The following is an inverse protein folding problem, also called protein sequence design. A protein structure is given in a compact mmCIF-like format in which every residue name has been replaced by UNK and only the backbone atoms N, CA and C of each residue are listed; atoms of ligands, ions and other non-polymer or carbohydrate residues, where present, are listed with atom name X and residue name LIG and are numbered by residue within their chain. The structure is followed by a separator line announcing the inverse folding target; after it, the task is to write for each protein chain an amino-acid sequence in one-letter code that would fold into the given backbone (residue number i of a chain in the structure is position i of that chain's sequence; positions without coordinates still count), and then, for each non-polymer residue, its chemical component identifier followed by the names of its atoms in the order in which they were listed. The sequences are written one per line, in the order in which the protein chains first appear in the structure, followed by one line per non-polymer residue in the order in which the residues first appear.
data_IF_599722081384
#
_entry.id   IF_599722081384
#
_cell.length_a   1.000
_cell.length_b   1.000
_cell.length_c   1.000
_cell.angle_alpha   90.00
_cell.angle_beta   90.00
_cell.angle_gamma   90.00
#
_symmetry.space_group_name_H-M   'P 1'
#
loop_
_entity.id
_entity.type
_entity.pdbx_description
1 polymer ?
#
# COMPACT_ATOMS: atom_id res chain seq x y z
N UNK A 1 6.28 5.03 11.14
CA UNK A 1 5.39 4.81 10.55
C UNK A 1 5.40 6.12 9.51
N UNK A 2 5.66 7.51 9.56
CA UNK A 2 5.12 8.64 8.76
C UNK A 2 5.97 8.42 7.35
N UNK A 3 7.36 7.72 7.48
CA UNK A 3 8.17 7.65 6.18
C UNK A 3 7.90 6.89 4.83
N UNK A 4 6.91 5.64 5.18
CA UNK A 4 6.57 4.55 4.30
C UNK A 4 5.48 5.33 3.92
N UNK A 5 4.60 5.98 4.31
CA UNK A 5 2.94 7.04 3.87
C UNK A 5 3.66 7.86 3.49
N UNK A 6 4.97 8.63 3.22
CA UNK A 6 5.35 9.71 2.52
C UNK A 6 5.62 9.25 1.32
N UNK A 7 6.29 7.77 1.01
CA UNK A 7 6.67 7.29 -0.36
C UNK A 7 5.50 6.95 -1.10
N UNK A 8 4.82 6.24 -0.86
CA UNK A 8 3.23 6.07 -1.05
C UNK A 8 2.63 7.19 -1.92
N UNK A 9 2.65 8.20 -1.28
CA UNK A 9 1.49 9.77 -1.69
C UNK A 9 2.63 10.09 -3.02
N UNK A 10 4.10 9.93 -2.39
CA UNK A 10 5.12 10.64 -3.41
C UNK A 10 4.61 9.76 -4.71
N UNK A 11 4.23 8.83 -4.74
CA UNK A 11 4.57 7.52 -5.94
C UNK A 11 2.81 8.06 -6.79
N UNK A 12 1.88 8.06 -6.14
CA UNK A 12 0.54 8.62 -6.79
C UNK A 12 0.17 9.80 -6.91
N UNK A 13 1.35 10.74 -6.76
CA UNK A 13 1.24 12.45 -7.06
C UNK A 13 1.87 12.66 -8.16
N UNK A 14 3.15 12.47 -8.08
CA UNK A 14 4.36 12.33 -9.29
C UNK A 14 4.32 11.70 -10.57
N UNK A 15 3.79 10.21 -10.53
CA UNK A 15 3.84 9.36 -11.50
C UNK A 15 2.89 8.69 -11.81
N UNK A 16 1.81 9.11 -11.16
CA UNK A 16 0.27 8.92 -11.84
C UNK A 16 -0.15 7.06 -11.83
N UNK A 17 0.48 6.47 -11.16
CA UNK A 17 0.64 5.16 -10.36
C UNK A 17 -0.92 4.98 -9.84
N UNK A 18 -0.87 3.54 -9.91
CA UNK A 18 -2.28 3.23 -9.83
C UNK A 18 -1.83 2.23 -8.50
N UNK A 19 -2.76 2.42 -7.53
CA UNK A 19 -2.86 1.40 -6.09
C UNK A 19 -2.19 0.49 -6.43
N UNK A 20 -2.24 -0.81 -7.12
CA UNK A 20 -1.93 -1.87 -7.02
C UNK A 20 -0.29 -1.76 -7.70
N UNK A 21 -0.72 -1.29 -8.94
CA UNK A 21 1.35 -0.53 -9.28
C UNK A 21 2.18 0.05 -7.80
N UNK A 22 1.82 1.05 -7.00
CA UNK A 22 2.47 0.99 -5.79
C UNK A 22 2.60 0.21 -4.97
N UNK A 23 1.76 -0.71 -4.86
CA UNK A 23 1.83 -2.12 -3.63
C UNK A 23 3.37 -2.72 -4.21
N UNK A 24 3.05 -2.85 -5.49
CA UNK A 24 4.25 -3.81 -6.43
C UNK A 24 5.96 -3.30 -5.81
N UNK A 25 5.47 -1.83 -6.31
CA UNK A 25 7.14 -0.96 -6.20
C UNK A 25 7.30 -0.94 -4.65
N UNK A 26 6.62 -0.87 -3.43
CA UNK A 26 6.33 -0.93 -2.06
C UNK A 26 7.42 -2.14 -2.07
N UNK A 27 6.84 -3.35 -2.21
CA UNK A 27 7.21 -4.45 -1.95
C UNK A 27 8.32 -4.91 -2.48
N UNK A 28 8.83 -4.73 -3.94
CA UNK A 28 10.29 -4.71 -4.61
C UNK A 28 11.32 -4.48 -3.34
N UNK A 29 10.92 -3.27 -2.49
CA UNK A 29 11.64 -2.68 -1.06
C UNK A 29 11.80 -3.21 -0.04
N UNK A 30 10.79 -4.33 0.08
CA UNK A 30 11.03 -5.17 1.05
C UNK A 30 12.13 -5.97 1.29
N UNK A 31 12.83 -6.31 2.42
CA UNK A 31 13.80 -7.14 2.72
C UNK A 31 13.38 -7.02 4.46
N UNK A 32 14.68 -8.67 4.64
CA UNK A 32 14.72 -9.38 5.85
C UNK A 32 13.15 -9.59 6.53
N UNK A 33 12.71 -9.52 7.85
CA UNK A 33 11.60 -10.17 7.97
C UNK A 33 10.04 -9.43 7.66
N UNK A 34 10.51 -8.17 7.00
CA UNK A 34 9.23 -7.75 6.15
C UNK A 34 8.66 -8.16 4.60
N UNK A 35 10.38 -9.02 4.32
CA UNK A 35 10.04 -9.77 2.86
C UNK A 35 9.58 -11.47 3.48
N UNK A 36 10.00 -11.83 4.39
CA UNK A 36 9.36 -13.10 5.23
C UNK A 36 8.17 -13.04 5.14
N UNK A 37 7.62 -11.77 5.62
CA UNK A 37 6.05 -12.00 6.23
C UNK A 37 5.52 -11.74 4.81
N UNK A 38 5.24 -11.24 3.73
CA UNK A 38 5.16 -10.80 2.68
C UNK A 38 5.31 -11.91 1.83
N UNK A 39 5.92 -12.89 1.76
CA UNK A 39 6.39 -13.87 0.67
C UNK A 39 5.75 -15.27 1.24
N UNK A 40 6.24 -15.65 3.10
CA UNK A 40 5.70 -16.98 3.31
C UNK A 40 4.62 -17.01 4.38
N UNK A 41 3.83 -15.76 4.70
CA UNK A 41 2.70 -15.66 5.46
C UNK A 41 1.33 -15.45 4.68
N UNK A 42 1.43 -14.68 3.34
CA UNK A 42 0.50 -14.26 2.99
C UNK A 42 0.33 -15.28 1.60
N UNK A 43 -1.01 -15.79 1.22
CA UNK A 43 -1.15 -16.49 0.26
C UNK A 43 -1.58 -15.50 -1.43
N UNK A 44 -1.43 -15.96 -1.91
CA UNK A 44 -1.17 -15.60 -3.57
C UNK A 44 -2.70 -14.40 -3.23
N UNK A 45 -3.69 -14.95 -3.09
CA UNK A 45 -5.02 -14.58 -3.41
C UNK A 45 -5.26 -13.31 -2.07
N UNK A 46 -4.58 -13.11 -0.86
CA UNK A 46 -4.42 -12.21 0.09
C UNK A 46 -3.91 -11.14 -0.51
N UNK A 47 -2.31 -11.86 -1.15
CA UNK A 47 -1.60 -10.28 -1.95
C UNK A 47 -2.30 -9.41 -2.84
N UNK A 48 -3.20 -10.70 -3.49
CA UNK A 48 -3.84 -9.46 -4.97
C UNK A 48 -5.67 -8.85 -3.84
N UNK A 49 -5.98 -9.25 -2.42
CA UNK A 49 -6.80 -8.45 -1.59
C UNK A 49 -6.17 -7.38 -1.61
N UNK A 50 -5.00 -7.63 -0.84
CA UNK A 50 -4.23 -5.85 -0.32
C UNK A 50 -4.14 -4.47 -1.50
N UNK A 51 -3.90 -5.24 -2.73
CA UNK A 51 -3.58 -4.21 -3.88
C UNK A 51 -4.74 -3.29 -4.10
N UNK A 52 -6.03 -3.94 -3.44
CA UNK A 52 -7.01 -3.35 -3.70
C UNK A 52 -8.06 -2.56 -2.62
N UNK A 53 -7.52 -2.72 -1.26
CA UNK A 53 -7.67 -2.10 -0.02
C UNK A 53 -7.81 -1.13 0.21
N UNK A 54 -8.84 -0.27 0.42
CA UNK A 54 -9.10 0.99 0.96
C UNK A 54 -9.20 0.73 2.28
N UNK A 55 -8.21 1.98 3.10
CA UNK A 55 -8.09 2.25 4.58
C UNK A 55 -9.63 2.75 5.58
N UNK A 56 -10.40 2.15 6.03
CA UNK A 56 -10.99 2.96 6.60
C UNK A 56 -11.59 3.24 8.11
N UNK A 57 -11.98 4.17 8.63
CA UNK A 57 -12.28 4.59 9.79
C UNK A 57 -13.32 3.51 10.72
N UNK A 58 -13.45 3.86 12.01
CA UNK A 58 -14.32 3.42 12.48
C UNK A 58 -15.71 3.06 12.52
N UNK A 59 -16.08 3.57 11.39
CA UNK A 59 -17.59 4.10 10.85
C UNK A 59 -17.38 3.05 9.72
N UNK A 60 -16.47 2.49 9.50
CA UNK A 60 -16.51 1.78 8.58
C UNK A 60 -16.51 2.67 6.78
N UNK A 61 -16.27 4.34 6.86
CA UNK A 61 -16.29 4.82 5.88
C UNK A 61 -14.41 5.13 5.38
N UNK A 62 -14.20 4.85 4.25
CA UNK A 62 -12.77 5.24 3.28
C UNK A 62 -12.22 6.39 3.68
N UNK A 63 -11.34 6.24 4.42
CA UNK A 63 -10.44 7.45 4.71
C UNK A 63 -9.87 7.77 3.48
N UNK A 64 -9.69 8.72 2.98
CA UNK A 64 -9.33 9.88 2.04
C UNK A 64 -8.83 10.72 2.42
N UNK A 65 -7.32 10.83 2.09
CA UNK A 65 -6.21 12.08 2.80
C UNK A 65 -6.48 12.90 1.60
N UNK A 66 -7.23 14.04 2.38
CA UNK A 66 -7.86 15.50 1.71
C UNK A 66 -6.70 16.20 0.96
N UNK A 67 -5.44 15.92 1.03
CA UNK A 67 -4.50 16.83 0.65
C UNK A 67 -4.46 16.46 -0.89
N UNK A 68 -5.39 15.97 -1.19
CA UNK A 68 -4.93 15.66 -2.83
C UNK A 68 -6.27 16.30 -3.61
N UNK A 69 -6.13 17.96 -3.52
CA UNK A 69 -7.02 18.96 -4.35
C UNK A 69 -6.36 19.81 -4.51
#
# INVERSE_FOLDING_TARGET
MAHMSIIGIAYLNNHNLDHPEIVELLVTGFSGTLRGWWDSYLTEDSRESIKSVVKKNDEVLPIFNESIG
#
